data_IF_866833938588
#
_entry.id   IF_866833938588
#
_cell.length_a   1.000
_cell.length_b   1.000
_cell.length_c   1.000
_cell.angle_alpha   90.00
_cell.angle_beta   90.00
_cell.angle_gamma   90.00
#
_symmetry.space_group_name_H-M   'P 1'
#
loop_
_entity.id
_entity.type
_entity.pdbx_description
1 polymer ?
#
# COMPACT_ATOMS: atom_id res chain seq x y z
N UNK A 1 -33.30 10.92 -10.03
CA UNK A 1 -33.75 10.55 -8.42
C UNK A 1 -32.55 11.07 -7.74
N UNK A 2 -31.94 12.15 -7.31
CA UNK A 2 -30.77 12.73 -5.95
C UNK A 2 -30.74 11.44 -5.25
N UNK A 3 -30.15 10.46 -4.68
CA UNK A 3 -29.72 9.66 -3.96
C UNK A 3 -29.14 10.76 -2.60
N UNK A 4 -29.51 11.27 -1.86
CA UNK A 4 -29.10 11.70 -0.95
C UNK A 4 -28.09 11.19 0.17
N UNK A 5 -26.52 11.29 -0.15
CA UNK A 5 -25.27 11.05 0.41
C UNK A 5 -25.72 10.95 1.94
N UNK A 6 -26.12 9.92 2.54
CA UNK A 6 -25.97 9.48 4.00
C UNK A 6 -24.40 9.46 4.33
N UNK A 7 -24.71 11.18 5.12
CA UNK A 7 -23.50 11.50 6.05
C UNK A 7 -23.06 10.17 7.00
N UNK A 8 -21.88 9.88 6.54
CA UNK A 8 -20.95 9.07 6.64
C UNK A 8 -20.72 9.83 8.53
N UNK A 9 -20.63 9.05 9.43
CA UNK A 9 -20.12 9.06 10.70
C UNK A 9 -18.21 9.67 10.54
N UNK A 10 -18.13 9.80 9.87
CA UNK A 10 -16.07 9.76 9.10
C UNK A 10 -16.22 11.27 8.77
N UNK A 11 -17.51 12.10 8.04
CA UNK A 11 -17.55 13.35 7.82
C UNK A 11 -17.07 14.24 8.96
N UNK A 12 -16.73 14.28 10.33
CA UNK A 12 -16.43 14.55 11.27
C UNK A 12 -14.78 15.26 11.57
N UNK A 13 -14.03 14.61 11.17
CA UNK A 13 -12.44 14.51 11.35
C UNK A 13 -12.24 15.53 10.00
N UNK A 14 -11.78 16.55 10.46
CA UNK A 14 -11.20 17.64 9.96
C UNK A 14 -9.63 17.87 9.53
N UNK A 15 -9.27 17.72 8.45
CA UNK A 15 -8.01 17.68 8.16
C UNK A 15 -7.43 18.98 8.06
N UNK A 16 -6.29 19.25 8.69
CA UNK A 16 -5.74 20.52 8.75
C UNK A 16 -4.52 20.69 7.34
N UNK A 17 -4.34 21.84 6.70
CA UNK A 17 -3.72 21.72 5.69
C UNK A 17 -2.57 21.09 5.51
N UNK A 18 -1.70 21.04 6.32
CA UNK A 18 -0.10 20.39 6.20
C UNK A 18 -0.68 18.61 6.13
N UNK A 19 -0.99 18.38 6.77
CA UNK A 19 -1.73 17.14 6.82
C UNK A 19 -1.96 16.75 5.29
N UNK A 20 -3.29 17.79 4.31
CA UNK A 20 -3.08 17.54 2.87
C UNK A 20 -2.13 17.90 1.93
N UNK A 21 -1.42 19.17 2.75
CA UNK A 21 -0.14 18.83 1.46
C UNK A 21 0.60 17.62 1.86
N UNK A 22 0.99 17.36 2.87
CA UNK A 22 1.70 15.69 2.96
C UNK A 22 1.44 14.72 2.37
N UNK A 23 -0.22 14.19 2.43
CA UNK A 23 -0.67 13.31 1.61
C UNK A 23 -0.53 13.59 -0.18
N UNK A 24 -0.75 15.04 -0.98
CA UNK A 24 -0.39 15.21 -1.91
C UNK A 24 1.06 14.98 -2.36
N UNK A 25 2.11 15.19 -1.34
CA UNK A 25 3.44 15.66 -1.77
C UNK A 25 3.63 13.58 -1.51
N UNK A 26 3.35 13.03 -0.77
CA UNK A 26 3.66 11.50 -0.62
C UNK A 26 2.78 10.83 -1.85
N UNK A 27 1.90 10.83 -2.19
CA UNK A 27 1.24 10.70 -3.62
C UNK A 27 1.61 10.82 -4.82
N UNK A 28 2.57 12.12 -4.87
CA UNK A 28 3.10 12.65 -6.22
C UNK A 28 4.74 11.96 -5.58
N UNK A 29 5.77 11.46 -4.37
CA UNK A 29 6.72 10.41 -4.33
C UNK A 29 6.66 9.44 -4.75
N UNK A 30 5.29 8.48 -4.66
CA UNK A 30 5.18 7.42 -4.83
C UNK A 30 4.91 7.20 -6.47
N UNK A 31 4.56 8.34 -7.22
CA UNK A 31 4.13 8.16 -8.80
C UNK A 31 5.68 8.49 -9.44
N UNK A 32 6.57 9.16 -9.33
CA UNK A 32 7.20 9.45 -9.43
C UNK A 32 8.81 8.44 -9.06
N UNK A 33 8.58 7.62 -7.93
CA UNK A 33 9.20 6.39 -7.63
C UNK A 33 9.11 5.20 -8.82
N UNK A 34 7.76 4.74 -8.78
CA UNK A 34 7.17 3.50 -10.03
C UNK A 34 7.62 4.32 -11.39
N UNK A 35 7.60 5.73 -11.52
CA UNK A 35 7.60 5.81 -12.87
C UNK A 35 9.35 5.37 -13.61
N UNK A 36 9.80 6.18 -12.21
CA UNK A 36 11.49 6.35 -12.49
C UNK A 36 11.73 4.85 -12.21
N UNK A 37 11.19 3.53 -11.80
CA UNK A 37 11.76 2.16 -11.26
C UNK A 37 11.44 1.75 -12.92
N UNK A 38 10.00 1.45 -13.24
CA UNK A 38 9.80 1.43 -14.81
C UNK A 38 10.54 1.67 -15.61
N UNK A 39 11.47 3.12 -15.54
CA UNK A 39 12.53 3.31 -16.37
C UNK A 39 13.75 2.67 -16.05
N UNK A 40 14.39 2.61 -14.95
CA UNK A 40 15.45 1.95 -14.62
C UNK A 40 15.44 0.23 -14.89
N UNK A 41 13.63 -0.28 -15.05
CA UNK A 41 13.61 -1.50 -15.23
C UNK A 41 13.93 -1.75 -16.93
N UNK A 42 13.65 -0.74 -17.80
CA UNK A 42 13.88 -1.07 -19.02
C UNK A 42 15.45 -0.25 -19.51
N UNK A 43 15.76 -0.04 -18.95
CA UNK A 43 17.67 0.42 -18.93
C UNK A 43 18.16 -0.59 -18.23
N UNK A 44 18.07 -2.04 -17.72
CA UNK A 44 18.52 -3.08 -16.94
C UNK A 44 19.31 -2.81 -15.90
N UNK A 45 18.93 -1.53 -15.42
CA UNK A 45 19.54 -1.02 -13.92
C UNK A 45 19.06 -1.92 -12.79
N UNK A 46 18.38 -2.93 -12.87
CA UNK A 46 17.80 -3.69 -11.94
C UNK A 46 17.90 -5.04 -11.66
N UNK A 47 18.19 -5.68 -10.77
CA UNK A 47 18.64 -6.85 -10.16
C UNK A 47 17.23 -8.21 -11.02
N UNK A 48 16.07 -7.64 -10.74
CA UNK A 48 15.04 -8.58 -11.14
C UNK A 48 13.87 -8.40 -12.11
N UNK A 49 13.82 -9.90 -12.74
CA UNK A 49 13.24 -9.69 -13.94
C UNK A 49 11.72 -9.09 -14.03
N UNK A 50 10.66 -8.60 -12.59
CA UNK A 50 9.55 -8.48 -12.64
C UNK A 50 9.23 -7.69 -11.33
N UNK A 51 8.04 -6.67 -12.07
CA UNK A 51 8.40 -5.23 -11.37
C UNK A 51 6.83 -5.39 -11.46
N UNK A 52 6.00 -4.74 -10.42
CA UNK A 52 4.62 -4.56 -9.59
C UNK A 52 4.52 -3.21 -9.61
N UNK A 53 4.01 -2.31 -10.22
CA UNK A 53 3.85 -0.96 -10.18
C UNK A 53 2.70 -0.90 -9.24
N UNK A 54 2.62 0.24 -8.18
CA UNK A 54 1.40 0.68 -7.53
C UNK A 54 0.66 1.90 -8.46
N UNK A 55 0.79 2.48 -9.73
CA UNK A 55 1.00 3.73 -10.35
C UNK A 55 -0.75 3.61 -10.40
N UNK A 56 -1.61 4.51 -9.95
CA UNK A 56 -3.37 4.60 -9.77
C UNK A 56 -3.44 4.08 -8.69
N UNK A 57 -2.71 3.09 -7.38
CA UNK A 57 -3.27 3.14 -6.12
C UNK A 57 -2.64 3.94 -5.29
N UNK A 58 -1.97 5.23 -5.55
CA UNK A 58 -1.18 6.23 -4.67
C UNK A 58 -1.98 6.72 -3.13
N UNK A 59 -3.83 7.19 -3.56
CA UNK A 59 -4.68 7.48 -2.78
C UNK A 59 -4.80 6.64 -1.73
N UNK A 60 -4.71 5.12 -1.96
CA UNK A 60 -5.53 4.30 -0.97
C UNK A 60 -4.36 4.02 -0.79
N UNK A 61 -2.94 3.86 -0.90
CA UNK A 61 -1.35 3.72 -0.05
C UNK A 61 -1.34 4.78 0.82
N UNK A 62 -1.40 6.09 0.64
CA UNK A 62 -1.24 7.34 1.58
C UNK A 62 -2.34 7.35 2.34
N UNK A 63 -4.05 7.04 2.07
CA UNK A 63 -5.30 7.23 3.05
C UNK A 63 -4.69 5.96 4.41
N UNK A 64 -4.12 5.23 3.63
CA UNK A 64 -3.89 3.74 4.76
C UNK A 64 -3.02 3.87 5.19
N UNK A 65 -1.83 4.13 4.96
CA UNK A 65 -0.69 4.25 5.57
C UNK A 65 -0.13 4.97 6.34
N UNK A 66 -0.88 6.45 5.83
CA UNK A 66 -1.29 7.85 6.92
C UNK A 66 -1.73 7.73 8.00
N UNK A 67 -2.66 7.38 8.32
CA UNK A 67 -3.70 6.35 9.43
C UNK A 67 -2.93 5.32 10.41
N UNK A 68 -1.88 5.09 9.54
CA UNK A 68 -0.95 4.15 10.94
C UNK A 68 -0.32 4.69 12.16
N UNK A 69 0.42 4.70 12.91
CA UNK A 69 0.98 5.24 13.91
C UNK A 69 2.23 4.45 14.41
N UNK A 70 3.12 5.27 14.70
CA UNK A 70 4.50 4.49 14.90
C UNK A 70 4.10 3.27 15.55
N UNK A 71 4.84 1.99 15.65
CA UNK A 71 4.66 1.07 16.45
C UNK A 71 3.74 -0.04 16.07
N UNK A 72 2.75 0.46 15.16
CA UNK A 72 2.06 -0.50 14.50
C UNK A 72 3.08 -1.73 14.09
N UNK A 73 2.39 -2.62 13.13
CA UNK A 73 3.09 -3.62 12.22
C UNK A 73 2.21 -3.53 11.15
N UNK A 74 2.91 -4.49 10.06
CA UNK A 74 1.71 -4.55 8.55
C UNK A 74 2.61 -5.72 8.13
N UNK A 75 2.15 -6.06 7.12
CA UNK A 75 2.64 -7.04 6.00
C UNK A 75 2.16 -6.61 4.64
N UNK A 76 2.89 -6.32 3.22
CA UNK A 76 2.52 -6.13 2.42
C UNK A 76 2.37 -7.46 1.09
N UNK A 77 1.80 -7.35 0.24
CA UNK A 77 1.88 -8.07 -1.32
C UNK A 77 2.92 -7.74 -2.26
N UNK A 78 3.09 -8.19 -2.89
CA UNK A 78 4.01 -8.16 -4.07
C UNK A 78 4.37 -6.10 -4.77
N UNK A 79 2.82 -5.58 -4.62
CA UNK A 79 2.97 -4.30 -5.33
C UNK A 79 2.76 -3.62 -3.74
N UNK A 80 3.99 -3.40 -2.64
CA UNK A 80 3.98 -2.60 -1.36
C UNK A 80 4.51 -1.16 -1.46
N UNK A 81 4.92 -1.05 -2.23
CA UNK A 81 5.94 0.34 -2.72
C UNK A 81 5.45 0.81 -2.28
N UNK A 82 4.53 1.79 -2.40
CA UNK A 82 3.29 3.26 -2.27
C UNK A 82 3.13 2.89 -0.54
N UNK A 83 2.70 1.55 -0.24
CA UNK A 83 2.24 1.93 1.31
C UNK A 83 3.58 2.19 2.03
N UNK A 84 4.72 1.09 1.30
CA UNK A 84 6.15 1.35 2.29
C UNK A 84 6.75 2.94 2.18
N UNK A 85 6.47 3.48 0.93
CA UNK A 85 6.74 4.95 1.08
C UNK A 85 5.90 5.83 1.50
N UNK A 86 4.75 5.63 2.05
CA UNK A 86 3.40 6.13 2.55
C UNK A 86 4.08 6.20 4.29
N UNK A 87 4.83 4.73 4.90
CA UNK A 87 5.45 4.83 5.75
C UNK A 87 6.64 5.30 6.15
N UNK A 88 7.25 6.36 5.33
CA UNK A 88 8.23 6.50 5.47
C UNK A 88 9.85 5.84 5.06
N UNK A 89 9.63 5.10 4.14
CA UNK A 89 10.61 4.30 3.43
C UNK A 89 11.37 4.94 2.80
N UNK A 90 12.87 5.26 2.56
CA UNK A 90 14.08 5.94 2.15
C UNK A 90 14.01 5.23 0.92
N UNK A 91 13.87 6.14 0.14
CA UNK A 91 13.60 6.50 -1.69
C UNK A 91 15.39 6.03 -2.34
N UNK A 92 16.19 5.66 -1.37
CA UNK A 92 17.56 5.62 -2.00
C UNK A 92 17.56 4.42 -1.67
N UNK A 93 17.74 3.52 -0.41
CA UNK A 93 17.36 2.98 0.37
C UNK A 93 16.76 1.36 -0.71
N UNK A 94 15.41 1.94 -1.33
CA UNK A 94 14.45 1.15 -1.68
C UNK A 94 14.95 1.45 -3.13
N UNK A 95 15.65 1.94 -3.94
CA UNK A 95 16.65 1.64 -5.43
C UNK A 95 17.76 0.79 -5.16
N UNK A 96 18.17 0.76 -4.13
CA UNK A 96 19.52 0.55 -3.74
C UNK A 96 18.67 -1.01 -3.73
N UNK A 97 17.77 -1.33 -2.69
CA UNK A 97 17.19 -2.87 -2.78
C UNK A 97 17.48 -3.33 -3.93
N UNK A 98 15.91 -3.05 -4.91
CA UNK A 98 15.82 -3.05 -6.71
C UNK A 98 16.73 -3.07 -7.55
N UNK A 99 17.68 -2.28 -7.50
CA UNK A 99 18.82 -2.04 -8.05
C UNK A 99 20.23 -3.86 -7.53
N UNK A 100 19.81 -4.45 -6.60
CA UNK A 100 20.61 -5.55 -6.06
C UNK A 100 21.80 -4.89 -5.08
N UNK A 101 21.78 -4.22 -4.38
CA UNK A 101 22.59 -3.79 -3.69
C UNK A 101 22.84 -3.92 -2.02
N UNK A 102 23.61 -3.88 -1.86
CA UNK A 102 24.21 -4.23 -0.48
C UNK A 102 23.39 -3.20 0.69
N UNK A 103 23.47 -2.06 -0.02
CA UNK A 103 22.69 -0.66 1.18
C UNK A 103 21.40 -0.83 0.86
N UNK A 104 20.65 -1.60 0.06
CA UNK A 104 19.34 -1.90 0.55
C UNK A 104 19.02 -2.16 1.72
N UNK A 105 17.36 -2.42 1.59
CA UNK A 105 16.76 -3.05 2.95
C UNK A 105 16.65 -4.32 3.41
N UNK A 106 16.82 -5.00 2.78
CA UNK A 106 17.26 -6.73 2.47
C UNK A 106 18.77 -6.93 1.63
N UNK A 107 19.55 -6.41 1.97
CA UNK A 107 21.09 -6.20 1.26
C UNK A 107 20.99 -6.69 -0.06
N UNK A 108 20.12 -5.94 -1.12
CA UNK A 108 19.49 -6.59 -2.65
C UNK A 108 19.19 -7.92 -2.86
N UNK A 109 18.73 -8.90 -1.96
CA UNK A 109 18.75 -9.81 -1.51
C UNK A 109 16.96 -10.28 -2.41
N UNK A 110 16.02 -9.00 -1.06
CA UNK A 110 14.64 -9.15 -1.63
C UNK A 110 14.27 -8.92 -2.64
N UNK A 111 14.71 -7.64 -3.48
CA UNK A 111 14.25 -6.96 -4.32
C UNK A 111 13.18 -6.23 -4.47
N UNK A 112 11.96 -6.13 -5.75
CA UNK A 112 10.64 -5.29 -5.24
C UNK A 112 9.96 -6.01 -4.98
N UNK A 113 9.68 -7.23 -4.50
CA UNK A 113 8.31 -7.93 -4.13
C UNK A 113 8.50 -8.68 -2.67
N UNK A 114 9.62 -8.36 -2.48
CA UNK A 114 10.06 -8.96 -0.42
C UNK A 114 10.93 -7.91 0.17
N UNK A 115 10.65 -6.81 0.20
CA UNK A 115 11.06 -5.63 1.30
C UNK A 115 10.19 -6.20 2.42
N UNK A 116 11.58 -5.67 3.12
CA UNK A 116 11.14 -5.80 4.59
C UNK A 116 12.23 -4.91 5.59
N UNK A 117 11.63 -4.16 6.59
CA UNK A 117 12.10 -3.55 7.41
C UNK A 117 11.23 -3.11 9.04
N UNK A 118 11.49 -3.73 9.72
CA UNK A 118 11.44 -4.04 11.27
C UNK A 118 11.09 -2.73 11.90
N UNK A 119 11.88 -2.08 11.57
CA UNK A 119 11.80 -0.34 11.97
C UNK A 119 10.79 0.21 11.70
N UNK A 120 10.76 0.12 10.34
CA UNK A 120 9.08 1.04 10.17
C UNK A 120 8.00 -0.07 10.27
N UNK A 121 8.12 -1.20 10.86
CA UNK A 121 6.80 -2.11 11.29
C UNK A 121 6.47 -2.65 10.33
N UNK A 122 7.19 -2.91 9.10
CA UNK A 122 7.43 -3.80 8.16
C UNK A 122 7.75 -5.28 7.98
N UNK A 123 6.67 -6.16 8.62
CA UNK A 123 7.09 -7.27 8.83
C UNK A 123 7.40 -8.25 7.44
N UNK A 124 7.09 -7.87 6.70
CA UNK A 124 8.18 -8.01 4.95
C UNK A 124 6.82 -7.88 4.03
N UNK A 125 7.27 -7.55 2.73
CA UNK A 125 6.11 -8.18 1.32
C UNK A 125 5.69 -9.63 1.22
N UNK A 126 5.23 -10.19 0.55
CA UNK A 126 5.15 -11.12 0.04
C UNK A 126 4.36 -11.69 -1.26
N UNK A 127 5.25 -12.43 -2.00
CA UNK A 127 4.59 -12.79 -3.53
C UNK A 127 3.52 -13.80 -3.58
N UNK A 128 3.43 -14.56 -2.43
CA UNK A 128 2.61 -15.69 -2.26
C UNK A 128 1.39 -15.10 -1.94
N UNK A 129 0.03 -15.01 -3.39
CA UNK A 129 -1.20 -14.58 -2.61
C UNK A 129 -1.63 -14.83 -1.29
N UNK A 130 -1.98 -13.95 -0.88
CA UNK A 130 -2.76 -13.75 0.89
C UNK A 130 -1.89 -14.45 1.83
N UNK A 131 -0.76 -15.00 1.63
CA UNK A 131 0.41 -15.57 2.76
C UNK A 131 0.67 -14.69 3.86
N UNK A 132 0.75 -13.17 3.55
CA UNK A 132 1.30 -12.54 4.48
C UNK A 132 0.19 -11.86 5.31
N UNK A 133 -1.36 -12.32 4.75
CA UNK A 133 -3.09 -11.77 5.97
C UNK A 133 -2.20 -12.99 7.19
N UNK A 134 -1.88 -14.18 7.47
CA UNK A 134 -1.73 -14.35 8.62
C UNK A 134 -0.41 -14.29 9.24
N UNK A 135 0.65 -13.87 8.37
CA UNK A 135 1.42 -13.02 9.53
C UNK A 135 1.13 -12.20 9.96
N UNK A 136 0.15 -11.32 9.67
CA UNK A 136 -0.56 -10.09 10.02
C UNK A 136 -1.42 -10.38 11.43
N UNK A 137 -1.46 -11.38 11.11
CA UNK A 137 -2.85 -12.04 12.12
C UNK A 137 -1.86 -12.41 13.73
N UNK A 138 -0.79 -12.60 13.14
CA UNK A 138 0.63 -13.37 14.28
C UNK A 138 1.09 -12.05 14.56
N UNK A 139 0.80 -10.76 13.78
CA UNK A 139 1.29 -9.64 14.39
C UNK A 139 -0.05 -8.96 15.57
N UNK A 140 -1.38 -8.94 15.26
CA UNK A 140 -2.21 -8.32 16.16
C UNK A 140 -2.02 -9.11 17.24
N UNK A 141 -2.41 -10.91 17.34
CA UNK A 141 -2.26 -11.59 18.26
C UNK A 141 -0.71 -11.12 19.57
N UNK A 142 0.24 -10.79 18.96
CA UNK A 142 1.46 -10.58 19.69
C UNK A 142 1.50 -9.05 20.37
N UNK A 143 0.91 -8.22 19.67
CA UNK A 143 0.17 -7.16 19.97
C UNK A 143 -0.63 -7.00 21.27
N UNK A 144 -2.07 -8.18 20.74
CA UNK A 144 -2.56 -8.00 22.20
C UNK A 144 -1.67 -8.90 23.32
N UNK A 145 -1.35 -9.67 23.20
CA UNK A 145 -0.01 -10.61 24.24
C UNK A 145 0.47 -9.83 24.89
N UNK A 146 1.22 -9.01 24.42
CA UNK A 146 2.36 -7.64 24.88
C UNK A 146 1.19 -6.58 25.41
N UNK A 147 0.25 -6.63 25.66
CA UNK A 147 -0.91 -5.88 25.93
C UNK A 147 -0.56 -4.20 25.36
N UNK A 148 -0.27 -4.09 24.29
CA UNK A 148 0.58 -2.92 22.99
C UNK A 148 -0.82 -2.37 22.21
N UNK A 149 -0.87 -0.56 22.37
CA UNK A 149 -2.02 -0.40 22.38
C UNK A 149 -1.73 -0.27 20.53
N UNK A 150 -1.32 -0.75 20.18
CA UNK A 150 -0.71 -0.95 18.22
C UNK A 150 -1.90 -2.29 17.88
N UNK A 151 -1.77 -1.87 16.31
CA UNK A 151 -2.40 -2.48 15.12
C UNK A 151 -1.33 -3.33 14.73
N UNK A 152 -1.73 -4.42 13.82
CA UNK A 152 -1.14 -5.69 12.92
C UNK A 152 -2.14 -4.73 11.21
N UNK A 153 -1.59 -4.33 10.55
CA UNK A 153 -2.33 -4.26 9.01
C UNK A 153 -1.63 -4.91 7.92
N UNK A 154 -2.44 -5.80 7.49
CA UNK A 154 -2.34 -6.82 6.60
C UNK A 154 -3.07 -6.44 4.92
N UNK A 155 -1.77 -5.64 3.99
CA UNK A 155 -2.30 -5.18 2.45
C UNK A 155 -2.23 -6.19 1.70
N UNK A 156 -3.52 -6.08 0.83
CA UNK A 156 -3.38 -7.18 -0.17
C UNK A 156 -4.29 -6.59 -1.53
N UNK A 157 -4.20 -7.12 -2.53
CA UNK A 157 -5.20 -6.74 -3.54
C UNK A 157 -6.10 -7.70 -3.58
N UNK A 158 -7.23 -7.18 -4.62
CA UNK A 158 -8.53 -8.11 -4.72
C UNK A 158 -8.42 -9.44 -5.13
N UNK A 159 -7.38 -10.33 -5.63
CA UNK A 159 -6.91 -11.03 -6.36
C UNK A 159 -7.15 -12.45 -4.24
N UNK A 160 -6.45 -12.20 -4.03
CA UNK A 160 -7.02 -12.42 -2.18
C UNK A 160 -7.48 -12.22 -1.51
N UNK A 161 -9.22 -12.13 -2.21
CA UNK A 161 -9.98 -11.53 -1.49
C UNK A 161 -11.15 -13.27 -1.64
N UNK A 162 -10.29 -14.19 -2.82
CA UNK A 162 -11.42 -15.42 -2.58
C UNK A 162 -10.01 -16.56 -2.06
N UNK A 163 -9.07 -16.17 -1.93
CA UNK A 163 -7.96 -17.25 -0.26
C UNK A 163 -8.80 -17.74 0.45
N UNK A 164 -9.00 -18.75 1.08
CA UNK A 164 -9.63 -19.51 2.09
C UNK A 164 -8.39 -18.95 2.96
N UNK A 165 -7.43 -18.75 3.23
CA UNK A 165 -6.45 -18.24 4.65
C UNK A 165 -7.27 -16.66 4.63
N UNK A 166 -7.47 -15.59 3.68
CA UNK A 166 -8.56 -14.49 4.12
C UNK A 166 -9.16 -14.82 5.66
N UNK A 167 -10.48 -16.48 5.11
CA UNK A 167 -11.51 -16.47 6.22
C UNK A 167 -11.35 -17.16 7.60
N UNK A 168 -10.12 -17.71 6.96
CA UNK A 168 -9.48 -18.24 8.29
C UNK A 168 -9.05 -17.31 9.36
N UNK A 169 -8.14 -16.15 8.88
CA UNK A 169 -7.91 -15.09 9.67
C UNK A 169 -8.78 -14.37 10.34
N UNK A 170 -9.51 -13.97 9.41
CA UNK A 170 -10.84 -13.22 9.87
C UNK A 170 -11.91 -14.09 10.96
N UNK A 171 -11.61 -15.49 10.90
CA UNK A 171 -12.46 -15.93 11.99
C UNK A 171 -11.61 -15.93 13.11
N UNK A 172 -10.29 -16.40 13.29
CA UNK A 172 -9.44 -15.90 14.32
C UNK A 172 -9.50 -14.75 14.78
N UNK A 173 -9.46 -14.00 14.22
CA UNK A 173 -9.12 -12.30 14.68
C UNK A 173 -10.28 -11.79 15.24
N UNK A 174 -11.36 -12.11 14.60
CA UNK A 174 -13.10 -11.92 15.59
C UNK A 174 -13.34 -12.48 16.54
N UNK A 175 -13.20 -14.17 16.32
CA UNK A 175 -12.64 -15.12 17.89
C UNK A 175 -11.84 -14.31 19.04
N UNK A 176 -10.81 -13.60 18.73
CA UNK A 176 -9.85 -13.67 19.72
C UNK A 176 -9.84 -12.13 19.59
N UNK A 177 -10.49 -11.23 19.34
CA UNK A 177 -10.55 -9.60 19.50
C UNK A 177 -8.93 -9.25 19.06
N UNK A 178 -8.44 -9.68 18.17
CA UNK A 178 -7.23 -8.94 18.09
C UNK A 178 -7.22 -7.91 16.99
N UNK A 179 -6.61 -7.01 17.73
CA UNK A 179 -6.27 -5.82 16.58
C UNK A 179 -5.54 -5.77 15.39
N UNK A 180 -6.31 -6.18 14.34
CA UNK A 180 -6.03 -6.60 12.83
C UNK A 180 -6.54 -6.18 12.18
N UNK A 181 -6.19 -5.35 11.26
CA UNK A 181 -7.10 -4.75 10.06
C UNK A 181 -6.52 -5.64 8.23
N UNK A 182 -7.60 -6.01 8.01
CA UNK A 182 -7.45 -6.55 6.41
C UNK A 182 -8.10 -5.43 5.68
N UNK A 183 -6.44 -4.69 4.59
CA UNK A 183 -6.41 -3.91 4.19
C UNK A 183 -6.46 -3.70 2.90
N UNK A 184 -7.37 -3.94 2.25
CA UNK A 184 -7.91 -4.48 0.77
C UNK A 184 -7.52 -3.54 -0.32
N UNK A 185 -6.35 -3.33 -1.36
CA UNK A 185 -6.22 -2.35 -2.27
C UNK A 185 -6.95 -2.95 -3.85
N UNK A 186 -9.07 -2.45 -3.37
CA UNK A 186 -8.94 -3.34 -4.99
C UNK A 186 -8.80 -2.77 -6.26
N UNK A 187 -8.13 -2.81 -7.03
CA UNK A 187 -7.62 -2.17 -7.87
C UNK A 187 -7.98 -3.21 -9.31
N UNK A 188 -9.30 -3.71 -9.54
CA UNK A 188 -10.03 -4.39 -10.00
C UNK A 188 -9.47 -5.27 -10.49
N UNK A 189 -8.30 -6.03 -11.12
CA UNK A 189 -7.88 -6.87 -11.43
C UNK A 189 -6.78 -7.66 -10.73
N UNK A 190 -7.18 -9.02 -10.52
CA UNK A 190 -6.17 -10.02 -9.87
C UNK A 190 -5.33 -11.08 -11.26
N UNK A 191 -3.74 -9.97 -11.58
CA UNK A 191 -3.59 -10.67 -12.76
C UNK A 191 -3.96 -9.90 -13.97
N UNK A 192 -4.97 -11.22 -14.93
CA UNK A 192 -5.67 -10.84 -16.17
C UNK A 192 -6.78 -10.79 -15.94
N UNK A 193 -7.15 -11.25 -14.62
CA UNK A 193 -8.73 -11.46 -14.12
C UNK A 193 -9.28 -10.82 -13.68
N UNK A 194 -10.66 -10.26 -14.17
CA UNK A 194 -11.40 -8.92 -13.46
C UNK A 194 -12.02 -9.34 -12.50
N UNK A 195 -12.36 -9.04 -11.13
CA UNK A 195 -12.68 -8.86 -9.83
C UNK A 195 -14.20 -9.64 -10.23
N UNK A 196 -15.04 -9.01 -10.64
CA UNK A 196 -16.22 -9.33 -10.75
C UNK A 196 -16.71 -11.19 -11.84
N UNK A 197 -15.46 -11.06 -12.51
CA UNK A 197 -15.17 -12.88 -13.08
C UNK A 197 -15.10 -13.57 -12.16
N UNK A 198 -14.46 -13.02 -11.05
CA UNK A 198 -13.50 -14.17 -9.73
C UNK A 198 -14.70 -13.76 -8.61
N UNK A 199 -15.61 -13.80 -8.33
CA UNK A 199 -16.38 -13.16 -7.11
C UNK A 199 -17.95 -13.24 -7.68
N UNK A 200 -18.86 -14.19 -6.91
CA UNK A 200 -19.54 -14.04 -6.74
C UNK A 200 -20.84 -12.86 -6.40
N UNK A 201 -20.06 -12.47 -5.31
CA UNK A 201 -20.55 -11.28 -4.29
C UNK A 201 -19.45 -10.09 -4.47
N UNK A 202 -19.68 -9.28 -5.29
CA UNK A 202 -18.66 -7.96 -5.03
C UNK A 202 -18.82 -6.91 -3.74
N UNK A 203 -19.65 -7.33 -2.61
CA UNK A 203 -19.99 -6.81 -1.30
C UNK A 203 -18.73 -7.43 -0.50
N UNK A 204 -18.16 -6.78 -0.40
CA UNK A 204 -16.48 -7.47 0.28
C UNK A 204 -16.57 -6.90 1.48
N UNK A 205 -17.12 -5.97 2.42
CA UNK A 205 -17.71 -4.95 3.16
C UNK A 205 -18.50 -6.36 4.24
N UNK A 206 -19.49 -6.51 3.58
CA UNK A 206 -20.70 -7.27 3.75
C UNK A 206 -20.20 -8.97 4.13
N UNK A 207 -19.47 -9.48 3.23
CA UNK A 207 -18.75 -10.28 3.56
C UNK A 207 -17.89 -10.19 4.42
N UNK A 208 -17.23 -9.87 5.33
CA UNK A 208 -16.54 -9.69 6.41
C UNK A 208 -17.44 -9.53 7.38
N UNK A 209 -18.73 -9.44 7.55
CA UNK A 209 -20.12 -9.31 8.71
C UNK A 209 -20.08 -10.23 9.14
N UNK A 210 -19.92 -11.76 7.92
CA UNK A 210 -20.62 -12.90 8.48
C UNK A 210 -19.51 -13.50 9.25
N UNK A 211 -17.97 -13.11 9.52
CA UNK A 211 -17.26 -13.31 10.15
C UNK A 211 -16.92 -12.49 11.73
N UNK A 212 -17.97 -11.80 11.65
CA UNK A 212 -17.74 -10.62 13.35
C UNK A 212 -16.72 -9.85 12.85
N UNK A 213 -16.03 -9.56 11.69
CA UNK A 213 -15.40 -8.39 11.03
C UNK A 213 -15.85 -7.38 10.51
N UNK A 214 -16.12 -6.06 10.97
CA UNK A 214 -16.51 -5.17 10.64
C UNK A 214 -15.76 -4.47 9.67
N UNK A 215 -16.60 -4.22 8.27
CA UNK A 215 -16.42 -4.12 6.39
C UNK A 215 -16.64 -2.70 6.51
N UNK A 216 -15.88 -1.76 5.95
CA UNK A 216 -15.98 -0.56 4.99
C UNK A 216 -15.42 -0.76 3.24
N UNK A 217 -15.91 -0.35 3.18
CA UNK A 217 -16.05 0.16 0.92
C UNK A 217 -15.38 1.32 1.06
N UNK A 218 -14.66 1.93 0.25
CA UNK A 218 -14.30 3.26 0.07
C UNK A 218 -13.81 3.74 -1.64
N UNK A 219 -14.26 4.99 -1.70
CA UNK A 219 -13.11 5.16 -2.63
C UNK A 219 -12.08 5.30 -2.69
N UNK A 220 -11.17 4.54 -3.39
CA UNK A 220 -9.98 4.05 -2.93
C UNK A 220 -8.93 5.48 -3.90
N UNK A 221 -10.03 6.10 -5.26
CA UNK A 221 -9.21 7.17 -5.81
C UNK A 221 -9.21 8.63 -4.65
N UNK A 222 -9.41 8.70 -3.55
CA UNK A 222 -9.84 9.79 -2.42
C UNK A 222 -8.84 9.69 -1.50
N UNK A 223 -8.26 9.99 -1.06
CA UNK A 223 -6.86 9.87 -0.37
C UNK A 223 -7.32 10.22 0.87
N UNK A 224 -8.43 11.23 1.00
CA UNK A 224 -8.94 11.93 2.18
C UNK A 224 -10.09 11.10 2.84
N UNK A 225 -10.85 10.26 1.95
CA UNK A 225 -11.84 9.69 2.34
C UNK A 225 -11.05 8.01 2.48
N UNK A 226 -10.27 8.09 1.66
CA UNK A 226 -9.48 6.51 2.51
C UNK A 226 -9.14 6.63 3.72
N UNK A 227 -8.44 8.22 4.36
CA UNK A 227 -7.75 8.10 5.49
C UNK A 227 -8.60 8.21 6.51
N UNK A 228 -10.01 9.00 6.67
CA UNK A 228 -10.75 9.44 7.41
C UNK A 228 -11.24 8.17 8.01
N UNK A 229 -11.74 6.56 6.31
CA UNK A 229 -12.47 5.57 7.29
C UNK A 229 -11.05 4.17 7.94
N UNK A 230 -10.04 4.44 7.01
CA UNK A 230 -9.00 3.99 7.92
C UNK A 230 -8.97 4.11 9.59
N UNK A 231 -8.38 6.04 9.58
CA UNK A 231 -8.24 6.07 10.75
C UNK A 231 -9.35 5.67 12.16
N UNK A 232 -10.90 5.99 11.52
CA UNK A 232 -12.11 5.28 12.24
C UNK A 232 -11.69 3.82 12.99
N UNK A 233 -11.10 2.83 12.00
CA UNK A 233 -11.40 1.45 11.93
C UNK A 233 -10.17 1.07 12.95
N UNK A 234 -9.26 1.77 12.15
CA UNK A 234 -7.60 1.61 13.12
C UNK A 234 -7.85 2.09 14.44
N UNK A 235 -8.68 2.91 15.01
CA UNK A 235 -8.65 3.51 16.35
C UNK A 235 -9.54 2.63 16.70
N UNK A 236 -10.54 1.99 16.42
CA UNK A 236 -11.47 1.23 16.92
C UNK A 236 -10.86 -0.21 16.95
N UNK A 237 -10.31 -0.48 16.39
CA UNK A 237 -8.99 -2.15 16.78
C UNK A 237 -8.23 -1.64 17.84
N UNK A 238 -7.31 -0.44 18.04
CA UNK A 238 -6.71 -0.08 18.91
C UNK A 238 -7.23 -0.20 20.10
N UNK A 239 -8.50 0.16 20.69
CA UNK A 239 -9.34 0.50 21.58
C UNK A 239 -9.91 -0.99 22.03
N UNK A 240 -9.47 -2.71 21.01
CA UNK A 240 -10.21 -3.44 21.51
C UNK A 240 -11.37 -3.73 20.48
N UNK A 241 -12.23 -3.12 20.43
CA UNK A 241 -13.05 -3.31 19.18
C UNK A 241 -13.25 -4.47 18.31
N UNK A 242 -12.28 -5.05 18.04
CA UNK A 242 -11.70 -5.99 17.23
C UNK A 242 -11.18 -6.20 16.26
N UNK A 243 -11.27 -6.63 14.93
CA UNK A 243 -10.53 -6.78 13.60
C UNK A 243 -11.83 -5.86 12.77
N UNK A 244 -10.87 -5.09 11.83
CA UNK A 244 -11.96 -4.61 10.60
C UNK A 244 -10.99 -4.89 9.01
N UNK A 245 -12.08 -4.57 8.32
CA UNK A 245 -11.52 -5.37 7.15
C UNK A 245 -12.25 -3.28 6.27
N UNK A 246 -11.02 -3.12 5.72
CA UNK A 246 -11.13 -1.64 4.41
C UNK A 246 -11.20 -2.34 3.17
N UNK A 247 -11.85 -2.01 1.85
CA UNK A 247 -11.88 -2.22 1.06
C UNK A 247 -11.76 -0.73 0.09
N UNK A 248 -10.69 -0.22 -0.13
CA UNK A 248 -10.32 0.37 -1.21
C UNK A 248 -10.54 0.49 -2.50
N UNK A 249 -11.31 1.06 -2.94
CA UNK A 249 -11.80 0.87 -4.95
C UNK A 249 -11.01 1.46 -5.48
N UNK A 250 -9.77 1.14 -6.14
CA UNK A 250 -9.26 1.69 -6.97
C UNK A 250 -8.90 0.92 -8.45
N UNK A 251 -7.46 1.82 -9.46
CA UNK A 251 -7.49 1.39 -10.53
C UNK A 251 -6.23 0.94 -10.66
N UNK A 252 -5.44 0.03 -11.13
CA UNK A 252 -4.19 -0.17 -11.89
C UNK A 252 -4.59 0.52 -12.91
N UNK A 253 -2.66 1.69 -13.06
CA UNK A 253 -2.93 1.88 -14.69
C UNK A 253 -1.76 1.77 -15.34
N UNK A 254 -0.94 0.70 -15.04
CA UNK A 254 0.01 -0.09 -15.37
C UNK A 254 -0.71 -1.78 -15.65
N UNK A 255 -0.43 -2.48 -16.68
CA UNK A 255 -0.74 -3.97 -16.66
C UNK A 255 -0.20 -4.80 -15.25
N UNK A 256 -0.60 -5.70 -14.92
CA UNK A 256 -0.35 -6.88 -13.93
C UNK A 256 1.42 -6.62 -13.61
N UNK A 257 2.47 -6.73 -14.57
CA UNK A 257 3.86 -6.53 -14.50
C UNK A 257 4.08 -5.38 -15.48
N UNK A 258 5.60 -4.98 -15.30
CA UNK A 258 5.79 -3.82 -15.92
C UNK A 258 6.00 -4.63 -17.71
N UNK A 259 5.77 -5.67 -17.66
CA UNK A 259 5.76 -5.93 -19.40
C UNK A 259 4.72 -6.20 -19.69
N UNK A 260 3.66 -6.14 -19.06
CA UNK A 260 2.06 -6.81 -19.44
C UNK A 260 1.92 -5.72 -20.07
N UNK A 261 1.56 -6.00 -22.02
CA UNK A 261 0.57 -5.18 -22.30
C UNK A 261 -0.69 -4.90 -21.74
N UNK A 262 -1.93 -5.88 -21.01
CA UNK A 262 -2.89 -5.51 -20.42
C UNK A 262 -3.67 -6.07 -21.87
N UNK A 263 -3.72 -7.08 -22.55
CA UNK A 263 -4.75 -7.07 -23.28
C UNK A 263 -6.10 -7.51 -22.97
N UNK A 264 -6.36 -7.70 -21.76
CA UNK A 264 -7.34 -7.92 -20.95
C UNK A 264 -7.87 -7.33 -20.41
N UNK A 265 -7.81 -6.04 -20.95
CA UNK A 265 -8.60 -5.00 -20.41
C UNK A 265 -9.59 -3.70 -22.06
N UNK A 266 -10.44 -2.84 -21.08
CA UNK A 266 -10.72 -2.49 -22.07
C UNK A 266 -10.41 -1.26 -22.34
N UNK A 267 -9.90 -0.05 -23.15
CA UNK A 267 -8.93 1.34 -23.21
C UNK A 267 -10.68 2.20 -23.18
N UNK A 268 -11.50 2.16 -23.20
CA UNK A 268 -12.63 2.93 -22.40
C UNK A 268 -12.42 3.00 -20.54
N UNK A 269 -12.43 1.32 -20.98
CA UNK A 269 -12.55 1.54 -19.02
C UNK A 269 -11.05 2.16 -18.57
N UNK A 270 -10.02 1.95 -19.27
CA UNK A 270 -8.85 3.33 -18.98
C UNK A 270 -8.81 4.23 -18.61
N UNK A 271 -9.74 4.73 -19.70
CA UNK A 271 -9.64 6.34 -19.63
C UNK A 271 -10.60 6.71 -18.98
N UNK A 272 -11.58 6.16 -18.10
CA UNK A 272 -12.88 6.71 -17.72
C UNK A 272 -11.88 6.64 -16.49
N UNK A 273 -10.94 5.99 -15.44
CA UNK A 273 -10.27 5.57 -14.49
C UNK A 273 -9.16 6.66 -14.86
N UNK A 274 -8.65 6.73 -15.47
CA UNK A 274 -7.52 8.15 -15.87
C UNK A 274 -7.85 9.43 -15.80
N UNK A 275 -9.32 9.99 -15.82
CA UNK A 275 -9.49 11.30 -15.58
C UNK A 275 -10.49 11.11 -14.09
N UNK A 276 -10.17 10.10 -13.26
CA UNK A 276 -10.30 10.26 -11.55
C UNK A 276 -8.93 9.68 -11.03
N UNK A 277 -7.48 10.25 -11.91
CA UNK A 277 -6.27 10.24 -11.60
C UNK A 277 -6.09 10.78 -9.93
N UNK A 278 -5.78 9.88 -8.80
CA UNK A 278 -5.88 10.55 -7.37
C UNK A 278 -4.96 11.83 -7.03
N UNK A 279 -3.75 12.04 -8.09
CA UNK A 279 -3.21 13.16 -7.86
C UNK A 279 -3.78 14.51 -8.26
N UNK A 280 -4.06 14.03 -9.79
CA UNK A 280 -4.91 15.70 -10.64
C UNK A 280 -6.10 15.72 -9.57
N UNK A 281 -6.69 15.05 -9.51
CA UNK A 281 -8.20 15.28 -8.72
C UNK A 281 -8.32 16.19 -7.27
N UNK A 282 -7.21 15.39 -6.64
CA UNK A 282 -6.80 15.77 -5.25
C UNK A 282 -5.95 17.12 -5.81
N UNK A 283 -5.08 17.66 -6.86
CA UNK A 283 -4.84 18.81 -6.76
C UNK A 283 -5.74 20.01 -6.95
N UNK A 284 -6.72 19.97 -7.79
CA UNK A 284 -7.91 20.52 -8.37
C UNK A 284 -8.42 20.82 -7.41
N UNK A 285 -8.87 19.71 -6.33
CA UNK A 285 -9.42 19.76 -4.86
C UNK A 285 -8.65 21.08 -3.83
N UNK A 286 -7.47 20.86 -3.98
CA UNK A 286 -6.35 21.52 -3.17
C UNK A 286 -6.74 23.19 -3.58
N UNK A 287 -6.39 23.02 -4.78
CA UNK A 287 -6.68 24.38 -5.47
C UNK A 287 -7.71 25.56 -4.93
N UNK A 288 -8.93 24.89 -5.43
CA UNK A 288 -10.03 25.09 -5.24
C UNK A 288 -10.62 25.97 -4.37
N UNK A 289 -10.22 24.76 -2.91
CA UNK A 289 -9.80 25.25 -1.76
C UNK A 289 -9.20 26.62 -0.99
N UNK A 290 -8.41 26.93 -1.69
CA UNK A 290 -7.11 27.55 -1.65
C UNK A 290 -6.24 26.83 -0.77
N UNK A 291 -5.87 25.69 -0.25
CA UNK A 291 -4.94 25.03 0.47
C UNK A 291 -3.59 24.89 -0.52
N UNK A 292 -3.40 25.00 -1.57
CA UNK A 292 -2.22 25.44 -1.96
C UNK A 292 -2.70 26.43 -3.60
N UNK A 293 -1.54 26.52 -3.97
CA UNK A 293 -1.59 27.23 -5.42
C UNK A 293 -0.93 26.35 -6.65
N UNK A 294 -1.31 26.93 -8.08
CA UNK A 294 -0.75 25.77 -9.13
C UNK A 294 1.03 26.23 -9.27
N UNK A 295 1.53 27.47 -8.72
CA UNK A 295 2.46 27.64 -8.64
C UNK A 295 3.64 27.02 -7.33
N UNK A 296 2.87 26.17 -6.54
CA UNK A 296 3.13 25.31 -4.91
C UNK A 296 3.22 24.28 -5.42
N UNK A 297 2.18 23.77 -6.48
CA UNK A 297 2.38 22.09 -7.32
C UNK A 297 3.23 21.92 -8.20
N UNK A 298 3.53 22.73 -9.27
CA UNK A 298 5.04 23.07 -9.74
C UNK A 298 6.03 22.58 -9.18
N UNK A 299 6.28 23.55 -8.18
CA UNK A 299 7.43 23.46 -7.13
C UNK A 299 7.78 22.07 -6.50
N UNK A 300 6.38 22.08 -5.85
CA UNK A 300 6.38 20.34 -5.44
C UNK A 300 7.13 19.27 -5.98
N UNK A 301 6.62 19.14 -7.67
CA UNK A 301 6.82 18.34 -8.44
C UNK A 301 8.02 18.74 -8.87
N UNK A 302 8.69 19.25 -9.00
CA UNK A 302 10.64 19.75 -9.09
C UNK A 302 11.20 19.06 -8.12
N UNK A 303 10.70 19.68 -6.78
CA UNK A 303 11.69 18.64 -5.35
C UNK A 303 11.04 17.12 -5.60
N UNK A 304 10.26 17.00 -5.85
CA UNK A 304 10.06 15.44 -5.87
C UNK A 304 11.04 14.56 -6.95
N UNK A 305 10.75 15.66 -7.89
CA UNK A 305 11.69 14.88 -9.14
C UNK A 305 13.29 15.03 -8.45
N UNK A 306 13.53 16.08 -7.87
CA UNK A 306 15.08 16.16 -7.51
C UNK A 306 15.23 14.99 -6.13
N UNK A 307 14.17 14.97 -5.17
CA UNK A 307 14.36 13.49 -4.28
C UNK A 307 14.70 12.55 -4.94
N UNK A 308 13.68 11.95 -5.99
CA UNK A 308 14.16 11.08 -6.62
C UNK A 308 15.15 10.63 -7.24
N UNK A 309 15.94 11.74 -8.26
CA UNK A 309 17.39 12.08 -8.96
C UNK A 309 18.13 11.39 -7.89
N UNK A 310 18.21 12.24 -6.82
CA UNK A 310 19.01 11.45 -5.86
C UNK A 310 19.12 10.58 -5.51
N UNK A 311 17.96 9.72 -5.35
CA UNK A 311 18.15 8.42 -4.82
C UNK A 311 17.93 7.28 -5.66
N UNK A 312 18.10 7.75 -6.99
CA UNK A 312 18.73 7.05 -7.88
C UNK A 312 20.42 6.59 -8.34
N UNK A 313 20.61 7.81 -8.21
CA UNK A 313 22.22 8.56 -7.94
C UNK A 313 22.96 7.64 -6.60
N UNK A 314 22.51 7.48 -5.69
CA UNK A 314 22.72 7.05 -4.37
C UNK A 314 22.86 5.89 -4.54
N UNK A 315 21.38 5.03 -5.13
CA UNK A 315 21.57 3.57 -5.50
C UNK A 315 22.25 3.10 -6.84
N UNK A 316 22.57 3.51 -7.40
CA UNK A 316 23.87 3.61 -8.34
C UNK A 316 25.10 3.68 -8.09
N UNK A 317 25.23 4.07 -6.76
CA UNK A 317 26.79 4.35 -6.57
C UNK A 317 27.03 3.04 -5.23
N UNK A 318 26.22 2.40 -5.15
CA UNK A 318 26.13 1.34 -3.95
C UNK A 318 26.71 0.06 -4.69
N UNK A 319 27.61 -0.36 -3.82
CA UNK A 319 28.33 -1.82 -4.58
C UNK A 319 27.16 -2.94 -4.36
N UNK A 320 27.64 -3.68 -5.28
CA UNK A 320 26.70 -5.29 -5.23
C UNK A 320 27.23 -6.17 -3.80
N UNK A 321 25.97 -6.81 -3.57
CA UNK A 321 26.50 -8.33 -2.30
C UNK A 321 27.64 -8.92 -2.58
N UNK A 322 28.95 -8.94 -1.97
CA UNK A 322 29.20 -9.43 -2.03
C UNK A 322 29.46 -11.65 -1.93
N UNK A 323 29.72 -12.71 -2.53
CA UNK A 323 29.24 -13.85 -2.52
C UNK A 323 29.05 -14.78 -1.68
N UNK A 324 29.31 -13.99 -0.43
CA UNK A 324 29.55 -14.73 1.03
C UNK A 324 28.15 -14.12 1.54
N UNK A 325 27.24 -12.98 1.30
CA UNK A 325 25.95 -12.91 1.81
C UNK A 325 24.94 -13.67 0.96
N UNK A 326 25.46 -14.72 0.26
CA UNK A 326 24.06 -15.85 -0.25
C UNK A 326 23.82 -16.49 0.93
N UNK A 327 25.01 -16.57 1.46
CA UNK A 327 24.85 -17.47 2.95
C UNK A 327 24.78 -17.36 4.01
N UNK A 328 24.32 -15.76 3.96
CA UNK A 328 24.14 -14.45 5.86
C UNK A 328 22.45 -14.72 6.03
N UNK A 329 21.82 -14.54 6.97
CA UNK A 329 20.59 -14.28 7.00
C UNK A 329 19.62 -15.56 6.89
N UNK A 330 20.17 -17.18 6.63
CA UNK A 330 19.18 -17.93 6.20
C UNK A 330 18.93 -18.26 7.34
N UNK A 331 19.77 -17.89 8.49
CA UNK A 331 19.26 -18.84 9.99
C UNK A 331 19.89 -17.76 11.21
N UNK A 332 18.79 -17.91 12.00
CA UNK A 332 19.53 -17.03 13.43
C UNK A 332 20.59 -17.14 13.71
N UNK A 333 21.37 -16.36 13.86
CA UNK A 333 23.03 -16.50 14.58
C UNK A 333 22.82 -17.24 16.23
N UNK A 334 23.63 -18.40 16.20
CA UNK A 334 23.47 -18.94 17.05
C UNK A 334 23.86 -17.69 18.53
N UNK A 335 23.09 -17.24 19.78
CA UNK A 335 23.49 -16.67 20.82
C UNK A 335 23.97 -15.33 20.56
N UNK A 336 23.12 -14.50 20.30
CA UNK A 336 23.64 -12.75 21.35
C UNK A 336 22.56 -12.22 21.55
#
# INVERSE_FOLDING_TARGET
MQHGMKTTPFDRIELDDDTRKHFLRTMMRIREFENRLAESYLRGMTAGSMFHLSVGEEAAAVGMGSAMRNGDYFTTHHRGHGIFIARGADLGRMFAEVFGRIDGYCKGKGGSMHIADINLGHMGANAIVGANIPISLGGGFSMKYQKKAAISVAFFGDGALNQGVLYESMNMAALWKLPVIFAVVNNQYGMGTRIDHASASLKFAERAETFGVRGVEVDGMDVEAVWKASHELFEAARRGDGPGLIVANAYRFYGHGRKDPSPYRNKEEEEMWRLRDPIDTYRTRLVETKVISENYFDQLGKTVKEEIDNAVEYASTCLAPEDEELYTDVYASEGK
#
